data_IF_011158586442
#
_entry.id   IF_011158586442
#
_cell.length_a   1.000
_cell.length_b   1.000
_cell.length_c   1.000
_cell.angle_alpha   90.00
_cell.angle_beta   90.00
_cell.angle_gamma   90.00
#
_symmetry.space_group_name_H-M   'P 1'
#
loop_
_entity.id
_entity.type
_entity.pdbx_description
1 polymer ?
#
# COMPACT_ATOMS: atom_id res chain seq x y z
N UNK A 1 -12.23 10.65 -27.72
CA UNK A 1 -10.67 10.28 -28.42
C UNK A 1 -10.51 8.93 -27.80
N UNK A 2 -10.47 7.83 -28.26
CA UNK A 2 -9.82 6.61 -28.27
C UNK A 2 -9.11 5.81 -29.15
N UNK A 3 -7.58 5.43 -28.67
CA UNK A 3 -6.74 5.12 -29.67
C UNK A 3 -6.33 3.42 -29.43
N UNK A 4 -7.05 2.44 -29.92
CA UNK A 4 -6.83 1.36 -30.44
C UNK A 4 -5.82 0.77 -30.59
N UNK A 5 -5.25 0.10 -30.50
CA UNK A 5 -3.50 -0.83 -31.07
C UNK A 5 -4.44 -2.43 -30.89
N UNK A 6 -3.94 -2.91 -32.50
CA UNK A 6 -4.41 -3.99 -33.01
C UNK A 6 -3.57 -4.77 -33.39
N UNK A 7 -3.56 -6.31 -32.77
CA UNK A 7 -2.17 -7.05 -33.35
C UNK A 7 -2.04 -7.06 -34.91
N UNK A 8 -0.99 -7.36 -35.22
CA UNK A 8 -0.49 -8.30 -36.97
C UNK A 8 0.17 -9.17 -37.12
N UNK A 9 0.11 -10.05 -37.38
CA UNK A 9 0.88 -11.02 -37.98
C UNK A 9 1.12 -11.12 -38.94
N UNK A 10 2.15 -11.61 -39.94
CA UNK A 10 2.42 -12.24 -41.35
C UNK A 10 2.15 -12.81 -41.63
N UNK A 11 1.42 -13.50 -43.03
CA UNK A 11 0.76 -14.43 -43.36
C UNK A 11 2.05 -15.51 -44.64
N UNK A 12 1.44 -16.85 -44.23
CA UNK A 12 1.34 -18.04 -45.35
C UNK A 12 1.42 -17.59 -46.37
N UNK A 13 2.34 -17.96 -47.74
CA UNK A 13 2.59 -18.43 -48.70
C UNK A 13 2.64 -19.64 -49.11
N UNK A 14 1.64 -20.29 -49.54
CA UNK A 14 1.71 -21.07 -50.24
C UNK A 14 1.83 -21.00 -51.91
N UNK A 15 2.57 -22.49 -52.57
CA UNK A 15 2.81 -23.08 -54.20
C UNK A 15 3.71 -23.46 -54.39
N UNK A 16 3.29 -24.89 -54.84
CA UNK A 16 3.85 -25.32 -56.22
C UNK A 16 4.68 -26.38 -55.95
N UNK A 17 4.78 -27.85 -56.65
CA UNK A 17 5.05 -29.14 -56.85
C UNK A 17 6.23 -29.21 -57.89
N UNK A 18 7.15 -30.16 -57.75
CA UNK A 18 8.11 -31.31 -58.69
C UNK A 18 8.54 -30.45 -59.94
N UNK A 19 9.39 -31.40 -60.18
CA UNK A 19 9.97 -32.93 -60.79
C UNK A 19 11.64 -32.89 -60.62
N UNK A 20 12.24 -34.06 -60.06
CA UNK A 20 13.28 -35.11 -60.47
C UNK A 20 13.65 -34.61 -62.26
N UNK A 21 15.26 -34.70 -61.74
CA UNK A 21 16.30 -34.98 -62.58
C UNK A 21 17.15 -34.25 -62.99
N UNK A 22 18.41 -34.01 -63.26
CA UNK A 22 19.56 -34.28 -63.94
C UNK A 22 20.98 -34.73 -63.03
N UNK A 23 21.19 -35.86 -63.44
CA UNK A 23 21.89 -36.36 -64.24
C UNK A 23 23.71 -36.39 -64.06
N UNK A 24 24.45 -37.29 -62.97
CA UNK A 24 25.62 -38.24 -62.96
C UNK A 24 26.41 -37.60 -64.56
N UNK A 25 27.55 -35.89 -64.20
CA UNK A 25 28.58 -35.50 -64.31
C UNK A 25 29.76 -35.22 -63.70
N UNK A 26 30.23 -35.87 -62.63
CA UNK A 26 31.70 -35.27 -62.33
C UNK A 26 32.47 -36.75 -61.55
N UNK A 27 32.50 -37.60 -61.66
CA UNK A 27 33.14 -38.51 -61.11
C UNK A 27 34.98 -39.02 -62.46
N UNK A 28 35.40 -38.16 -61.82
CA UNK A 28 37.08 -38.63 -62.39
C UNK A 28 37.58 -37.24 -62.19
N UNK A 29 39.07 -37.65 -61.53
CA UNK A 29 40.37 -36.89 -61.33
C UNK A 29 40.17 -36.32 -59.97
N UNK A 30 40.45 -37.04 -58.93
CA UNK A 30 41.85 -36.33 -57.74
C UNK A 30 41.96 -37.29 -57.37
N UNK A 31 42.92 -38.63 -57.79
CA UNK A 31 43.76 -38.85 -57.13
C UNK A 31 45.13 -37.96 -57.05
N UNK A 32 46.17 -37.39 -56.28
CA UNK A 32 46.24 -37.97 -55.15
C UNK A 32 46.24 -37.01 -53.97
N UNK A 33 45.72 -36.94 -52.95
CA UNK A 33 46.07 -35.91 -51.59
C UNK A 33 45.73 -36.85 -50.82
N UNK A 34 44.91 -38.01 -50.48
CA UNK A 34 44.27 -38.90 -49.29
C UNK A 34 45.56 -39.53 -48.58
N UNK A 35 47.02 -39.73 -49.65
CA UNK A 35 48.23 -40.40 -48.65
C UNK A 35 48.51 -39.61 -47.32
N UNK A 36 48.58 -37.92 -47.43
CA UNK A 36 49.45 -36.96 -46.88
C UNK A 36 48.65 -36.75 -45.45
N UNK A 37 47.95 -36.91 -45.55
CA UNK A 37 46.98 -36.67 -44.52
C UNK A 37 46.84 -37.62 -43.10
N UNK A 38 46.93 -38.98 -43.40
CA UNK A 38 46.22 -40.25 -43.14
C UNK A 38 47.66 -40.23 -42.02
N UNK A 39 48.72 -40.03 -42.44
CA UNK A 39 50.14 -40.18 -42.16
C UNK A 39 50.77 -39.45 -40.96
N UNK A 40 50.35 -38.37 -40.88
CA UNK A 40 50.63 -36.71 -39.75
C UNK A 40 49.41 -37.12 -38.69
N UNK A 41 47.84 -37.67 -39.33
CA UNK A 41 47.03 -38.14 -37.92
C UNK A 41 47.00 -39.10 -37.38
N UNK A 42 48.21 -40.33 -37.86
CA UNK A 42 48.45 -41.02 -36.71
C UNK A 42 49.90 -40.91 -35.82
N UNK A 43 50.59 -40.21 -36.00
CA UNK A 43 51.32 -39.48 -35.31
C UNK A 43 51.31 -38.47 -34.12
N UNK A 44 50.23 -37.44 -34.50
CA UNK A 44 49.48 -36.87 -33.70
C UNK A 44 48.51 -36.88 -32.42
N UNK A 45 47.79 -38.61 -32.65
CA UNK A 45 46.84 -38.78 -31.82
C UNK A 45 47.53 -39.43 -30.35
N UNK A 46 48.75 -39.65 -30.05
CA UNK A 46 49.31 -40.16 -28.82
C UNK A 46 49.43 -38.72 -27.91
N UNK A 47 49.72 -37.29 -28.91
CA UNK A 47 49.48 -36.69 -28.10
C UNK A 47 48.22 -35.64 -27.48
N UNK A 48 47.23 -35.57 -28.44
CA UNK A 48 45.99 -35.16 -28.21
C UNK A 48 45.50 -36.20 -27.30
N UNK A 49 45.41 -37.73 -26.76
CA UNK A 49 45.32 -38.72 -25.75
C UNK A 49 46.35 -38.33 -24.59
N UNK A 50 47.28 -38.17 -24.49
CA UNK A 50 48.08 -37.45 -23.47
C UNK A 50 47.42 -36.06 -22.58
N UNK A 51 47.19 -35.10 -23.08
CA UNK A 51 46.34 -33.99 -22.81
C UNK A 51 45.06 -34.20 -22.34
N UNK A 52 44.11 -35.41 -22.92
CA UNK A 52 42.76 -35.54 -22.46
C UNK A 52 42.89 -36.41 -20.89
N UNK A 53 44.16 -37.33 -20.96
CA UNK A 53 44.51 -37.86 -20.10
C UNK A 53 45.24 -37.16 -18.59
N UNK A 54 45.63 -36.52 -18.77
CA UNK A 54 46.46 -35.00 -17.58
C UNK A 54 44.97 -34.27 -17.44
N UNK A 55 43.77 -34.07 -18.17
CA UNK A 55 43.00 -32.93 -18.03
C UNK A 55 42.01 -33.94 -16.80
N UNK A 56 41.80 -34.95 -17.26
CA UNK A 56 41.29 -36.14 -16.20
C UNK A 56 41.63 -36.38 -15.03
N UNK A 57 42.87 -36.30 -15.02
CA UNK A 57 43.88 -36.93 -14.26
C UNK A 57 43.38 -35.38 -12.88
N UNK A 58 43.64 -34.61 -13.76
CA UNK A 58 43.60 -33.16 -12.96
C UNK A 58 41.81 -32.92 -12.24
N UNK A 59 40.99 -33.11 -12.91
CA UNK A 59 39.59 -33.11 -12.56
C UNK A 59 39.59 -34.07 -11.67
N UNK A 60 39.82 -35.08 -11.70
CA UNK A 60 40.17 -36.65 -10.58
C UNK A 60 40.48 -35.88 -9.47
N UNK A 61 41.89 -35.40 -9.08
CA UNK A 61 42.09 -35.00 -8.51
C UNK A 61 41.52 -33.68 -7.56
N UNK A 62 40.92 -32.86 -8.29
CA UNK A 62 40.41 -31.62 -7.32
C UNK A 62 39.13 -32.23 -7.45
N UNK A 63 37.91 -33.53 -7.94
CA UNK A 63 36.97 -34.15 -7.25
C UNK A 63 37.66 -35.07 -5.99
N UNK A 64 38.35 -35.62 -5.81
CA UNK A 64 38.65 -36.26 -4.54
C UNK A 64 39.08 -35.63 -3.05
N UNK A 65 39.40 -34.04 -3.55
CA UNK A 65 39.89 -33.27 -2.51
C UNK A 65 38.84 -32.45 -1.97
N UNK A 66 37.78 -32.71 -3.03
CA UNK A 66 36.37 -31.68 -2.35
C UNK A 66 35.54 -32.50 -1.37
N UNK A 67 35.73 -34.05 -1.68
CA UNK A 67 34.80 -35.00 -0.74
C UNK A 67 33.79 -35.36 -1.27
N UNK A 68 32.46 -35.90 -0.84
CA UNK A 68 31.30 -36.15 -1.08
C UNK A 68 30.44 -35.19 -1.05
N UNK A 69 30.75 -34.08 0.02
CA UNK A 69 29.85 -33.04 0.81
C UNK A 69 30.67 -31.49 0.38
N UNK A 70 31.51 -31.28 -0.48
CA UNK A 70 32.31 -30.32 -0.92
C UNK A 70 31.06 -28.94 -1.42
N UNK A 71 30.01 -29.44 -1.26
CA UNK A 71 29.05 -28.54 -2.27
C UNK A 71 27.50 -27.73 -1.40
N UNK A 72 27.74 -28.44 -0.27
CA UNK A 72 26.85 -27.65 0.91
C UNK A 72 26.68 -26.28 1.51
N UNK A 73 26.22 -25.62 0.63
CA UNK A 73 26.12 -24.26 1.45
C UNK A 73 25.57 -24.24 2.35
N UNK A 74 25.04 -24.03 3.53
CA UNK A 74 24.11 -23.74 4.58
C UNK A 74 24.14 -22.32 5.29
N UNK A 75 23.48 -21.88 5.36
CA UNK A 75 22.74 -20.54 6.03
C UNK A 75 23.60 -20.43 7.11
N UNK A 76 24.23 -19.49 7.13
CA UNK A 76 25.24 -18.66 7.88
C UNK A 76 24.24 -17.92 8.73
N UNK A 77 24.44 -18.51 10.45
CA UNK A 77 23.99 -17.67 11.17
C UNK A 77 25.17 -17.01 11.94
N UNK A 78 25.11 -16.21 12.28
CA UNK A 78 26.29 -15.03 12.69
C UNK A 78 26.27 -14.78 13.91
N UNK A 79 24.80 -14.86 14.49
CA UNK A 79 23.92 -14.57 15.85
C UNK A 79 23.86 -16.26 16.47
N UNK A 80 24.47 -16.17 17.95
CA UNK A 80 23.52 -17.99 18.51
C UNK A 80 22.44 -17.86 19.00
N UNK A 81 21.92 -16.53 19.10
CA UNK A 81 20.28 -16.84 19.24
C UNK A 81 19.26 -16.87 18.20
N UNK A 82 18.37 -17.74 18.38
CA UNK A 82 17.75 -17.73 17.27
C UNK A 82 16.39 -16.86 17.57
N UNK A 83 16.09 -16.00 16.54
CA UNK A 83 15.03 -14.98 16.43
C UNK A 83 14.23 -15.58 15.62
N UNK A 84 12.54 -15.16 15.75
CA UNK A 84 11.62 -15.52 14.94
C UNK A 84 11.55 -14.10 13.26
N UNK A 85 11.32 -15.12 12.72
CA UNK A 85 11.56 -14.29 11.31
C UNK A 85 10.28 -13.54 11.14
N UNK A 86 10.44 -12.11 10.63
CA UNK A 86 9.65 -11.67 10.50
C UNK A 86 8.25 -12.27 9.62
N UNK A 87 7.17 -12.46 9.33
CA UNK A 87 6.30 -13.02 8.97
C UNK A 87 4.99 -12.14 8.71
N UNK A 88 4.59 -12.65 7.18
CA UNK A 88 3.46 -11.52 7.19
C UNK A 88 2.14 -11.44 7.66
N UNK A 89 1.67 -10.60 7.97
CA UNK A 89 0.75 -10.43 9.43
C UNK A 89 -0.40 -9.91 8.61
N UNK A 90 -1.14 -10.91 8.09
CA UNK A 90 -2.42 -10.46 6.99
C UNK A 90 -3.83 -9.55 8.25
N UNK A 91 -4.21 -8.46 7.51
CA UNK A 91 -5.18 -7.56 8.17
C UNK A 91 -6.54 -8.80 8.56
N UNK A 92 -7.57 -8.54 9.47
CA UNK A 92 -8.22 -9.51 9.52
C UNK A 92 -9.46 -9.16 8.55
N UNK A 93 -9.95 -10.21 8.17
CA UNK A 93 -11.03 -9.89 7.17
C UNK A 93 -12.34 -11.03 7.83
N UNK A 94 -13.15 -10.83 8.47
CA UNK A 94 -14.21 -11.41 9.19
C UNK A 94 -15.18 -12.29 8.29
N UNK A 95 -15.67 -13.19 7.89
CA UNK A 95 -16.56 -13.89 7.19
C UNK A 95 -17.84 -13.67 7.64
N UNK A 96 -18.63 -12.79 8.44
CA UNK A 96 -19.80 -12.50 9.01
C UNK A 96 -19.51 -11.29 9.83
N UNK A 97 -20.64 -10.41 9.76
CA UNK A 97 -20.35 -8.71 10.43
C UNK A 97 -20.73 -9.21 12.20
N UNK A 98 -19.95 -9.08 13.05
CA UNK A 98 -20.47 -8.96 14.64
C UNK A 98 -22.20 -8.43 14.66
N UNK A 99 -22.35 -7.60 14.26
CA UNK A 99 -23.30 -6.77 14.62
C UNK A 99 -24.11 -6.71 13.36
N UNK A 100 -25.73 -6.86 13.22
CA UNK A 100 -26.49 -6.54 11.93
C UNK A 100 -26.61 -4.80 11.75
N UNK A 101 -26.50 -4.27 12.11
CA UNK A 101 -26.91 -2.76 12.60
C UNK A 101 -25.48 -2.16 13.47
N UNK A 102 -24.73 -1.37 12.55
CA UNK A 102 -23.87 -0.40 13.05
C UNK A 102 -24.45 0.45 14.44
N UNK A 103 -23.48 0.94 15.33
CA UNK A 103 -23.93 1.83 16.54
C UNK A 103 -23.82 3.67 15.96
N UNK A 104 -25.18 3.83 15.92
CA UNK A 104 -24.66 5.37 15.38
C UNK A 104 -24.46 6.42 16.43
N UNK A 105 -23.74 7.59 16.50
CA UNK A 105 -23.61 8.61 17.16
C UNK A 105 -24.72 8.83 18.11
N UNK A 106 -25.25 9.45 19.34
CA UNK A 106 -25.78 9.28 19.74
C UNK A 106 -25.73 10.75 20.83
N UNK A 107 -24.65 11.57 20.40
CA UNK A 107 -24.54 12.68 20.77
C UNK A 107 -25.10 13.87 18.98
N UNK A 108 -25.87 14.42 18.89
CA UNK A 108 -26.64 15.24 18.03
C UNK A 108 -26.47 16.52 18.41
N UNK A 109 -26.95 17.10 17.81
CA UNK A 109 -26.79 18.74 17.81
C UNK A 109 -27.91 19.38 18.66
N UNK A 110 -28.76 18.67 18.87
CA UNK A 110 -30.10 18.69 20.03
C UNK A 110 -29.94 18.33 21.10
N UNK A 111 -29.12 17.11 21.75
CA UNK A 111 -28.80 16.94 22.72
C UNK A 111 -27.21 17.87 23.31
N UNK A 112 -26.31 17.79 22.63
CA UNK A 112 -25.34 18.75 23.06
C UNK A 112 -25.81 20.02 23.36
N UNK A 113 -26.58 21.14 22.65
CA UNK A 113 -27.15 22.07 23.61
C UNK A 113 -28.87 21.78 23.83
N UNK A 114 -28.92 21.99 25.00
CA UNK A 114 -30.18 21.90 25.65
C UNK A 114 -31.43 22.94 25.98
N UNK A 115 -30.27 23.80 26.45
CA UNK A 115 -31.30 25.11 26.79
C UNK A 115 -30.60 26.57 26.92
N UNK A 116 -30.77 27.36 26.29
CA UNK A 116 -30.13 28.45 26.87
C UNK A 116 -30.25 28.95 27.76
N UNK A 117 -29.32 29.97 28.99
CA UNK A 117 -29.17 30.36 30.16
C UNK A 117 -29.89 32.07 30.63
N UNK A 118 -30.98 32.19 30.79
CA UNK A 118 -31.70 33.76 31.57
C UNK A 118 -31.06 33.99 32.79
N UNK A 119 -30.69 33.98 33.46
CA UNK A 119 -30.10 34.55 34.59
C UNK A 119 -29.56 35.70 34.66
N UNK A 120 -29.62 36.41 35.53
CA UNK A 120 -29.06 38.10 35.06
C UNK A 120 -27.26 38.31 34.73
N UNK A 121 -26.55 37.03 35.09
CA UNK A 121 -25.13 36.91 34.90
C UNK A 121 -25.28 36.57 33.60
N UNK A 122 -26.09 36.00 33.01
CA UNK A 122 -25.78 35.63 31.67
C UNK A 122 -26.15 36.86 30.60
N UNK A 123 -27.85 37.31 30.99
CA UNK A 123 -28.51 38.73 30.45
C UNK A 123 -26.80 39.70 30.20
N UNK A 124 -26.23 40.12 31.58
CA UNK A 124 -25.14 41.05 31.51
C UNK A 124 -23.72 40.37 30.22
N UNK A 125 -23.65 39.34 30.45
CA UNK A 125 -22.65 38.64 29.61
C UNK A 125 -23.22 38.87 27.72
N UNK A 126 -24.70 38.82 27.42
CA UNK A 126 -25.21 39.23 26.34
C UNK A 126 -24.47 40.15 26.00
N UNK A 127 -25.08 40.94 26.70
CA UNK A 127 -24.95 42.71 26.69
C UNK A 127 -23.32 43.05 26.25
N UNK A 128 -22.51 43.45 27.69
CA UNK A 128 -21.11 43.50 27.57
C UNK A 128 -20.58 42.67 26.92
N UNK A 129 -20.29 41.49 26.24
CA UNK A 129 -19.41 40.57 26.17
C UNK A 129 -19.70 39.66 24.45
N UNK A 130 -21.00 39.93 23.98
CA UNK A 130 -21.22 39.16 22.77
C UNK A 130 -21.01 37.97 23.06
N UNK A 131 -21.57 37.63 24.51
CA UNK A 131 -21.76 35.91 24.61
C UNK A 131 -22.39 35.56 25.15
N UNK A 132 -23.46 34.51 24.10
CA UNK A 132 -24.44 33.63 24.57
C UNK A 132 -24.34 32.34 26.04
N UNK A 133 -24.88 32.29 26.57
CA UNK A 133 -24.42 31.08 27.95
C UNK A 133 -25.79 29.98 27.76
N UNK A 134 -25.32 28.82 27.46
CA UNK A 134 -26.14 27.47 27.18
C UNK A 134 -25.49 26.40 28.16
N UNK A 135 -26.60 25.82 28.99
CA UNK A 135 -26.23 24.33 29.57
C UNK A 135 -26.49 23.46 28.39
N UNK A 136 -25.59 22.65 28.93
CA UNK A 136 -25.33 21.36 27.67
C UNK A 136 -25.05 20.09 28.25
N UNK A 137 -24.77 19.39 27.84
CA UNK A 137 -24.61 17.97 28.29
C UNK A 137 -22.90 18.03 28.43
N UNK A 138 -22.83 17.08 29.85
CA UNK A 138 -21.77 16.73 30.58
C UNK A 138 -20.58 16.13 29.51
N UNK A 139 -20.99 15.58 28.47
CA UNK A 139 -20.31 14.80 28.07
C UNK A 139 -19.68 15.65 26.60
N UNK A 140 -20.63 16.95 26.41
CA UNK A 140 -20.06 17.48 25.19
C UNK A 140 -18.75 18.04 25.26
N UNK A 141 -17.90 17.87 24.06
CA UNK A 141 -16.33 18.97 24.00
C UNK A 141 -16.69 20.40 23.55
N UNK A 142 -15.96 21.05 23.72
CA UNK A 142 -15.58 22.73 23.07
C UNK A 142 -15.81 22.44 21.62
N UNK A 143 -15.40 21.56 20.96
CA UNK A 143 -15.47 21.70 19.57
C UNK A 143 -17.04 21.29 19.19
N UNK A 144 -17.58 20.39 19.77
CA UNK A 144 -18.98 19.78 19.37
C UNK A 144 -20.03 21.01 19.67
N UNK A 145 -19.91 21.72 21.10
CA UNK A 145 -20.34 22.71 21.32
C UNK A 145 -20.99 24.00 20.31
N UNK A 146 -19.48 24.31 19.84
CA UNK A 146 -19.03 24.97 18.60
C UNK A 146 -19.39 24.61 17.46
N UNK A 147 -19.46 23.54 16.89
CA UNK A 147 -20.22 22.83 15.63
C UNK A 147 -21.82 23.06 15.84
N UNK A 148 -22.87 22.67 17.03
CA UNK A 148 -23.68 22.87 17.23
C UNK A 148 -24.72 24.18 17.24
N UNK A 149 -23.63 25.04 17.72
CA UNK A 149 -23.96 26.16 17.56
C UNK A 149 -24.44 27.22 16.25
N UNK A 150 -23.16 26.74 15.68
CA UNK A 150 -22.94 26.77 14.09
C UNK A 150 -24.22 26.44 13.52
N UNK A 151 -24.34 25.32 13.45
CA UNK A 151 -25.39 24.62 12.98
C UNK A 151 -26.98 24.67 13.37
N UNK A 152 -27.59 25.08 14.65
CA UNK A 152 -28.55 25.17 15.38
C UNK A 152 -29.02 27.10 15.07
N UNK A 153 -28.07 28.16 14.88
CA UNK A 153 -28.06 29.02 15.11
C UNK A 153 -27.87 30.07 13.88
N UNK A 154 -26.87 29.34 13.19
CA UNK A 154 -26.03 29.86 12.11
C UNK A 154 -25.04 31.04 12.38
N UNK A 155 -24.67 30.80 13.53
CA UNK A 155 -23.46 31.86 14.24
C UNK A 155 -22.65 30.94 14.39
N UNK A 156 -21.29 32.26 13.93
CA UNK A 156 -19.84 31.52 14.16
C UNK A 156 -19.09 31.80 15.80
N UNK A 157 -18.83 31.19 16.82
CA UNK A 157 -18.30 31.07 17.70
C UNK A 157 -16.73 31.59 17.22
N UNK A 158 -16.06 32.48 18.13
CA UNK A 158 -15.04 32.58 18.33
C UNK A 158 -14.27 32.09 19.52
N UNK A 159 -14.54 31.63 20.20
CA UNK A 159 -14.29 30.65 21.64
C UNK A 159 -15.68 30.23 22.54
N UNK A 160 -15.31 29.28 22.94
CA UNK A 160 -16.02 28.50 23.84
C UNK A 160 -15.15 28.03 25.03
N UNK A 161 -15.61 28.63 26.23
CA UNK A 161 -15.38 28.08 27.32
C UNK A 161 -16.66 27.53 28.67
N UNK A 162 -16.31 26.49 29.02
CA UNK A 162 -17.16 25.42 29.73
C UNK A 162 -16.86 25.21 31.48
N UNK A 163 -17.81 25.09 32.32
CA UNK A 163 -17.56 24.72 33.47
C UNK A 163 -18.65 23.72 33.56
N UNK A 164 -18.41 22.92 34.96
CA UNK A 164 -19.71 22.26 35.50
C UNK A 164 -19.95 22.99 36.94
N UNK A 165 -21.55 22.83 36.69
CA UNK A 165 -22.44 23.51 37.57
C UNK A 165 -22.79 22.37 38.97
N UNK A 166 -22.82 23.33 40.32
CA UNK A 166 -22.99 21.94 41.32
C UNK A 166 -23.81 21.17 40.80
N UNK A 167 -25.16 21.65 40.13
CA UNK A 167 -26.48 20.54 39.95
C UNK A 167 -26.04 19.94 38.60
N UNK A 168 -24.70 19.76 38.64
CA UNK A 168 -24.13 18.29 37.82
C UNK A 168 -24.79 18.26 36.29
N UNK A 169 -24.85 20.10 35.58
CA UNK A 169 -25.12 20.24 34.40
C UNK A 169 -23.86 21.20 33.95
N UNK A 170 -23.50 20.78 32.31
CA UNK A 170 -22.31 21.97 32.02
C UNK A 170 -22.85 23.45 31.74
N UNK A 171 -22.13 23.66 32.26
CA UNK A 171 -22.49 25.71 31.61
C UNK A 171 -21.82 25.78 30.60
N UNK A 172 -21.71 26.12 29.11
CA UNK A 172 -21.03 27.25 28.24
C UNK A 172 -20.86 28.68 27.65
N UNK A 173 -20.11 29.18 27.99
CA UNK A 173 -19.92 30.43 27.69
C UNK A 173 -19.67 30.70 26.05
N UNK A 174 -20.13 30.89 25.28
CA UNK A 174 -20.10 31.21 24.15
C UNK A 174 -19.67 32.20 23.44
N UNK A 175 -19.02 32.53 22.46
CA UNK A 175 -18.26 34.11 22.81
C UNK A 175 -18.17 34.04 21.33
N UNK A 176 -19.59 35.10 20.20
CA UNK A 176 -19.39 35.31 19.09
C UNK A 176 -18.41 36.25 18.38
N UNK A 177 -18.37 35.63 17.19
CA UNK A 177 -17.87 36.79 16.23
C UNK A 177 -18.24 38.54 16.28
N UNK A 178 -17.18 39.14 16.30
CA UNK A 178 -18.11 40.83 15.73
C UNK A 178 -18.80 41.45 15.00
N UNK A 179 -18.91 39.96 14.41
CA UNK A 179 -20.18 40.34 12.92
C UNK A 179 -21.21 40.09 13.20
N UNK A 180 -21.50 39.37 14.51
CA UNK A 180 -23.45 39.02 14.52
C UNK A 180 -23.42 39.87 16.09
N UNK A 181 -24.65 40.45 16.49
CA UNK A 181 -24.70 40.84 18.08
C UNK A 181 -25.82 39.33 18.74
N UNK A 182 -25.23 39.43 19.51
CA UNK A 182 -25.56 38.26 20.47
C UNK A 182 -27.27 38.42 21.32
N UNK A 183 -27.68 39.59 20.95
CA UNK A 183 -28.72 40.65 21.42
C UNK A 183 -30.13 39.46 20.09
N UNK A 184 -29.80 40.37 19.24
CA UNK A 184 -30.49 39.79 17.95
C UNK A 184 -30.82 38.19 18.12
N UNK A 185 -29.24 37.10 18.06
CA UNK A 185 -30.11 36.02 18.19
C UNK A 185 -30.65 35.69 19.64
N UNK A 186 -30.41 36.34 20.25
CA UNK A 186 -31.13 36.11 21.54
C UNK A 186 -32.61 35.75 21.52
N UNK A 187 -33.02 37.01 21.00
CA UNK A 187 -34.73 37.64 20.14
C UNK A 187 -34.64 36.31 19.65
N UNK A 188 -33.89 35.92 18.36
CA UNK A 188 -34.68 35.63 17.52
C UNK A 188 -34.91 33.58 18.13
N UNK A 189 -33.72 33.26 19.30
CA UNK A 189 -34.13 32.27 19.86
C UNK A 189 -35.55 32.51 21.02
N UNK A 190 -36.10 33.62 21.28
CA UNK A 190 -36.61 33.63 22.26
C UNK A 190 -36.46 34.03 23.57
N UNK A 191 -35.33 33.73 23.82
CA UNK A 191 -34.98 34.02 25.43
C UNK A 191 -34.79 35.29 26.54
N UNK A 192 -35.40 36.18 25.56
CA UNK A 192 -35.05 37.69 26.05
C UNK A 192 -36.28 38.24 25.68
#
# INVERSE_FOLDING_TARGET
MKTINILTTPPLHIFFSTPIVYSLFLLLNFFPIFFFFFFFFLYSLPFFFFIVAATKAQNAKKAALKGVHGKTVRKIRTATQFRIPKTLKLARAPKYTRKSVPHVPRMDQYRVIRQPLNTETSMKKIEDHNTLTFIVDVKANKNQIKQSVKQLYDVDALKVNTLIRPDGSKKAYVRLTADVDALDIANRIGFI
#
